data_IF_987090663760
#
_entry.id   IF_987090663760
#
_cell.length_a   1.000
_cell.length_b   1.000
_cell.length_c   1.000
_cell.angle_alpha   90.00
_cell.angle_beta   90.00
_cell.angle_gamma   90.00
#
_symmetry.space_group_name_H-M   'P 1'
#
loop_
_entity.id
_entity.type
_entity.pdbx_description
1 polymer ?
#
# COMPACT_ATOMS: atom_id res chain seq x y z
N UNK A 1 -13.31 -6.55 -9.47
CA UNK A 1 -12.27 -6.26 -10.34
C UNK A 1 -11.59 -5.22 -9.46
N UNK A 2 -10.11 -5.60 -9.25
CA UNK A 2 -9.60 -5.02 -8.27
C UNK A 2 -8.79 -3.61 -8.92
N UNK A 3 -8.68 -3.01 -8.46
CA UNK A 3 -7.56 -1.41 -9.28
C UNK A 3 -6.55 -2.37 -9.35
N UNK A 4 -6.01 -1.60 -10.68
CA UNK A 4 -4.95 -2.03 -11.02
C UNK A 4 -3.78 -1.09 -10.71
N UNK A 5 -2.85 -1.52 -9.28
CA UNK A 5 -2.29 -0.87 -8.53
C UNK A 5 -0.72 -0.70 -9.61
N UNK A 6 -0.40 -1.29 -10.46
CA UNK A 6 0.65 -0.88 -11.12
C UNK A 6 0.33 0.76 -12.34
N UNK A 7 -0.75 0.44 -12.30
CA UNK A 7 -1.24 1.75 -13.07
C UNK A 7 -1.32 2.76 -12.34
N UNK A 8 -1.41 3.00 -11.05
CA UNK A 8 -1.87 4.28 -10.15
C UNK A 8 -0.51 4.92 -10.07
N UNK A 9 -0.75 6.24 -9.45
CA UNK A 9 1.04 6.88 -8.95
C UNK A 9 0.78 6.79 -7.49
N UNK A 10 2.07 6.98 -7.41
CA UNK A 10 2.68 7.30 -5.99
C UNK A 10 1.81 7.57 -5.09
N UNK A 11 0.97 8.64 -5.43
CA UNK A 11 0.54 9.84 -4.86
C UNK A 11 -0.85 9.04 -4.29
N UNK A 12 -0.93 8.30 -5.55
CA UNK A 12 -2.80 7.59 -5.57
C UNK A 12 -2.48 6.26 -4.82
N UNK A 13 -1.46 5.71 -4.89
CA UNK A 13 -1.09 4.20 -4.19
C UNK A 13 -1.23 5.21 -1.94
N UNK A 14 -0.74 6.16 -2.13
CA UNK A 14 -0.59 6.64 -0.44
C UNK A 14 -2.36 6.69 -0.14
N UNK A 15 -2.82 7.53 -0.97
CA UNK A 15 -3.79 8.05 -0.93
C UNK A 15 -4.93 7.07 -0.56
N UNK A 16 -5.04 5.94 -0.97
CA UNK A 16 -5.83 4.63 -0.68
C UNK A 16 -4.82 4.10 0.35
N UNK A 17 -4.13 3.95 0.75
CA UNK A 17 -3.14 3.32 2.01
C UNK A 17 -3.88 4.14 3.39
N UNK A 18 -3.83 5.67 3.13
CA UNK A 18 -3.96 5.88 4.21
C UNK A 18 -5.67 5.71 4.17
N UNK A 19 -6.35 5.86 3.57
CA UNK A 19 -8.05 5.76 3.54
C UNK A 19 -8.16 4.29 4.23
N UNK A 20 -7.53 3.30 3.58
CA UNK A 20 -7.76 1.91 4.24
C UNK A 20 -7.20 1.52 5.25
N UNK A 21 -6.52 2.02 6.00
CA UNK A 21 -5.58 2.15 7.24
C UNK A 21 -6.35 2.71 8.11
N UNK A 22 -7.12 4.26 7.99
CA UNK A 22 -7.82 4.45 8.66
C UNK A 22 -9.22 3.52 9.29
N UNK A 23 -9.80 3.14 7.94
CA UNK A 23 -10.87 2.36 8.00
C UNK A 23 -10.43 0.51 9.05
N UNK A 24 -9.36 0.44 8.64
CA UNK A 24 -8.43 -0.71 9.61
C UNK A 24 -8.66 -0.68 10.95
N UNK A 25 -8.42 0.72 10.90
CA UNK A 25 -7.60 0.80 12.12
C UNK A 25 -9.24 0.68 13.41
N UNK A 26 -10.55 1.68 12.76
CA UNK A 26 -11.73 1.29 12.81
C UNK A 26 -11.98 0.17 13.42
N UNK A 27 -12.22 -0.85 12.65
CA UNK A 27 -12.34 -2.37 12.63
C UNK A 27 -11.58 -2.82 13.95
N UNK A 28 -10.56 -2.25 14.15
CA UNK A 28 -9.66 -2.54 15.14
C UNK A 28 -10.53 -2.53 16.55
N UNK A 29 -10.77 -1.35 16.67
CA UNK A 29 -11.35 -0.70 17.78
C UNK A 29 -12.60 -1.49 17.66
N UNK A 30 -13.24 -1.38 16.87
CA UNK A 30 -14.38 -2.02 17.16
C UNK A 30 -14.73 -3.47 17.06
N UNK A 31 -14.07 -4.31 17.14
CA UNK A 31 -13.51 -5.73 17.39
C UNK A 31 -14.18 -6.24 16.01
N UNK A 32 -14.74 -5.53 15.06
CA UNK A 32 -14.93 -6.17 13.65
C UNK A 32 -14.29 -6.94 12.84
N UNK A 33 -14.02 -7.74 12.78
CA UNK A 33 -13.45 -9.21 12.42
C UNK A 33 -13.53 -9.55 10.98
N UNK A 34 -14.83 -8.85 10.52
CA UNK A 34 -15.55 -9.52 9.71
C UNK A 34 -14.93 -9.56 7.64
N UNK A 35 -15.31 -9.81 6.86
CA UNK A 35 -14.99 -9.47 5.82
C UNK A 35 -14.28 -8.29 5.11
N UNK A 36 -15.35 -7.02 5.99
CA UNK A 36 -14.55 -5.84 5.76
C UNK A 36 -13.24 -5.33 6.21
N UNK A 37 -12.59 -6.50 7.62
CA UNK A 37 -11.24 -6.17 8.17
C UNK A 37 -10.52 -7.22 7.46
N UNK A 38 -11.06 -8.06 6.51
CA UNK A 38 -10.23 -9.03 5.94
C UNK A 38 -9.97 -8.03 4.43
N UNK A 39 -10.77 -7.84 3.70
CA UNK A 39 -10.30 -7.09 2.68
C UNK A 39 -9.73 -6.04 2.83
N UNK A 40 -9.47 -4.98 3.78
CA UNK A 40 -8.76 -3.82 3.92
C UNK A 40 -7.65 -4.18 4.48
N UNK A 41 -7.14 -5.23 5.12
CA UNK A 41 -5.62 -5.71 5.60
C UNK A 41 -5.13 -6.50 4.10
N UNK A 42 -6.23 -7.20 3.68
CA UNK A 42 -5.58 -7.24 2.15
C UNK A 42 -4.83 -6.73 1.18
N UNK A 43 -5.95 -5.27 1.06
CA UNK A 43 -5.87 -4.53 0.32
C UNK A 43 -4.12 -3.48 1.04
N UNK A 44 -4.42 -3.19 1.85
CA UNK A 44 -3.02 -2.57 2.86
C UNK A 44 -1.88 -3.19 2.35
N UNK A 45 -1.52 -4.54 2.54
CA UNK A 45 -0.89 -5.43 1.93
C UNK A 45 -0.59 -5.76 0.24
N UNK A 46 -1.17 -5.24 -0.36
CA UNK A 46 -1.06 -5.00 -1.71
C UNK A 46 -0.37 -3.76 -1.99
N UNK A 47 -1.05 -2.87 -1.33
CA UNK A 47 -0.43 -1.25 -1.77
C UNK A 47 1.01 -1.35 -1.37
N UNK A 48 1.11 -2.19 0.41
CA UNK A 48 2.34 -1.69 0.80
C UNK A 48 3.76 -2.37 0.10
N UNK A 49 3.26 -3.57 -0.52
CA UNK A 49 4.17 -4.14 -1.62
C UNK A 49 4.49 -3.64 -2.86
N UNK A 50 3.48 -2.82 -3.45
CA UNK A 50 3.85 -1.73 -5.00
C UNK A 50 4.78 -1.02 -4.50
N UNK A 51 4.38 -0.19 -3.21
CA UNK A 51 5.29 0.82 -2.77
C UNK A 51 6.52 0.39 -2.94
N UNK A 52 6.82 -1.12 -2.17
CA UNK A 52 8.26 -1.30 -1.99
C UNK A 52 8.87 -1.63 -3.07
N UNK A 53 8.18 -2.50 -3.87
CA UNK A 53 8.71 -2.64 -5.14
C UNK A 53 9.27 -1.55 -5.87
N UNK A 54 8.32 -0.54 -5.79
CA UNK A 54 8.71 0.95 -6.50
C UNK A 54 10.25 1.33 -5.52
N UNK A 55 9.75 1.66 -4.44
CA UNK A 55 11.07 1.96 -3.56
C UNK A 55 12.29 1.70 -4.19
N UNK A 56 12.50 0.07 -4.34
CA UNK A 56 13.45 -1.06 -4.43
C UNK A 56 14.18 -0.44 -5.66
N UNK A 57 13.39 -0.07 -6.65
CA UNK A 57 13.95 0.07 -8.10
C UNK A 57 14.45 1.73 -8.02
N UNK A 58 13.72 2.57 -7.32
CA UNK A 58 14.33 4.05 -7.32
C UNK A 58 15.73 3.97 -6.38
N UNK A 59 15.54 3.34 -5.28
CA UNK A 59 16.78 3.05 -4.40
C UNK A 59 17.61 2.83 -4.82
N UNK A 60 17.80 1.75 -5.75
CA UNK A 60 18.71 0.82 -6.36
C UNK A 60 19.64 1.44 -7.71
N UNK A 61 18.72 2.27 -8.38
CA UNK A 61 19.12 3.38 -8.86
C UNK A 61 19.73 4.83 -8.42
N UNK A 62 19.32 5.13 -7.84
CA UNK A 62 20.51 6.35 -6.91
C UNK A 62 21.21 5.62 -5.72
N UNK A 63 21.08 4.45 -5.85
CA UNK A 63 22.26 3.79 -5.02
C UNK A 63 23.52 3.62 -6.52
N UNK A 64 23.21 3.20 -7.54
CA UNK A 64 24.20 3.36 -8.40
C UNK A 64 25.21 4.65 -9.26
N UNK A 65 24.20 5.34 -9.01
CA UNK A 65 24.29 6.93 -9.06
C UNK A 65 25.38 7.30 -8.32
N UNK A 66 25.09 7.21 -6.86
CA UNK A 66 25.88 7.57 -5.66
C UNK A 66 27.30 7.09 -5.38
N UNK A 67 27.01 5.69 -5.83
CA UNK A 67 27.89 4.88 -5.83
C UNK A 67 29.21 4.83 -7.18
N UNK A 68 28.82 5.85 -7.83
CA UNK A 68 29.86 6.03 -8.76
C UNK A 68 30.68 7.60 -8.91
#
# INVERSE_FOLDING_TARGET
MGENLQNMTMEELVDILAQKTQRFTQLLVYKDFGNEYKECKETIRQILAEIEIRKEKTFDQQNKAASA
#
